data_IF_924714922816
#
_entry.id   IF_924714922816
#
_cell.length_a   1.000
_cell.length_b   1.000
_cell.length_c   1.000
_cell.angle_alpha   90.00
_cell.angle_beta   90.00
_cell.angle_gamma   90.00
#
_symmetry.space_group_name_H-M   'P 1'
#
loop_
_entity.id
_entity.type
_entity.pdbx_description
1 polymer ?
#
# COMPACT_ATOMS: atom_id res chain seq x y z
N UNK A 1 -1.74 -8.40 0.02
CA UNK A 1 -1.16 -7.61 -1.11
C UNK A 1 -0.08 -7.20 -0.94
N UNK A 2 0.30 -5.68 -0.81
CA UNK A 2 1.44 -5.16 -1.00
C UNK A 2 2.99 -6.23 0.48
N UNK A 3 2.12 -5.86 1.69
CA UNK A 3 3.16 -6.28 2.65
C UNK A 3 3.33 -7.94 2.32
N UNK A 4 2.87 -8.59 1.63
CA UNK A 4 2.63 -9.89 1.35
C UNK A 4 3.82 -10.94 0.38
N UNK A 5 3.68 -9.83 -0.25
CA UNK A 5 3.98 -10.13 -2.08
C UNK A 5 5.63 -9.67 -2.09
N UNK A 6 6.29 -10.33 -2.91
CA UNK A 6 7.89 -10.38 -2.70
C UNK A 6 7.78 -8.94 -4.02
N UNK A 7 9.08 -8.75 -3.81
CA UNK A 7 9.67 -7.76 -4.89
C UNK A 7 9.77 -8.20 -6.34
N UNK A 8 8.96 -7.83 -7.26
CA UNK A 8 8.69 -7.71 -8.59
C UNK A 8 7.74 -8.77 -8.39
N UNK A 9 6.70 -9.01 -7.40
CA UNK A 9 5.69 -9.94 -7.40
C UNK A 9 4.74 -8.99 -8.04
N UNK A 10 3.21 -9.35 -8.60
CA UNK A 10 2.29 -8.93 -8.91
C UNK A 10 0.76 -8.88 -8.11
N UNK A 11 0.22 -7.59 -7.68
CA UNK A 11 -1.13 -7.25 -7.38
C UNK A 11 -2.07 -7.30 -8.84
N UNK A 12 -3.02 -7.67 -8.57
CA UNK A 12 -4.04 -7.38 -9.50
C UNK A 12 -5.15 -7.01 -8.84
N UNK A 13 -5.91 -6.14 -9.43
CA UNK A 13 -7.48 -5.62 -8.57
C UNK A 13 -8.27 -5.86 -9.79
N UNK A 14 -9.32 -6.95 -9.72
CA UNK A 14 -10.67 -6.89 -10.71
C UNK A 14 -11.94 -6.58 -10.04
N UNK A 15 -12.80 -6.25 -11.17
CA UNK A 15 -14.28 -5.91 -10.42
C UNK A 15 -14.81 -6.79 -11.87
N UNK A 16 -15.69 -7.53 -10.95
CA UNK A 16 -17.08 -8.09 -11.95
C UNK A 16 -18.20 -8.29 -11.53
N UNK A 17 -19.04 -8.06 -12.13
CA UNK A 17 -20.88 -8.46 -11.73
C UNK A 17 -21.01 -10.36 -12.00
N UNK A 18 -21.25 -10.65 -10.65
CA UNK A 18 -21.31 -12.05 -10.22
C UNK A 18 -22.47 -12.67 -11.65
N UNK A 19 -22.65 -13.57 -12.20
CA UNK A 19 -23.59 -14.25 -12.87
C UNK A 19 -24.79 -14.34 -12.21
N UNK A 20 -25.92 -14.13 -12.27
CA UNK A 20 -27.15 -14.38 -11.42
C UNK A 20 -27.32 -13.40 -9.99
N UNK A 21 -26.21 -12.28 -9.94
CA UNK A 21 -26.42 -11.64 -8.55
C UNK A 21 -26.19 -10.00 -9.61
N UNK A 22 -27.07 -9.90 -10.58
CA UNK A 22 -26.84 -8.29 -11.47
C UNK A 22 -27.06 -7.03 -10.22
N UNK A 23 -27.32 -7.44 -8.84
CA UNK A 23 -27.35 -6.31 -8.13
C UNK A 23 -25.90 -6.03 -6.72
N UNK A 24 -25.18 -7.04 -7.68
CA UNK A 24 -23.88 -6.94 -6.72
C UNK A 24 -22.69 -7.01 -7.59
N UNK A 25 -21.77 -6.39 -6.94
CA UNK A 25 -20.38 -5.88 -7.42
C UNK A 25 -19.27 -7.17 -6.67
N UNK A 26 -18.44 -8.15 -7.71
CA UNK A 26 -17.46 -8.40 -6.74
C UNK A 26 -15.73 -8.08 -7.02
N UNK A 27 -15.46 -7.67 -5.91
CA UNK A 27 -14.08 -6.79 -6.23
C UNK A 27 -13.49 -8.01 -5.45
N UNK A 28 -11.98 -8.29 -6.42
CA UNK A 28 -10.90 -9.42 -6.13
C UNK A 28 -9.86 -8.96 -6.56
N UNK A 29 -9.07 -9.50 -5.04
CA UNK A 29 -7.42 -8.61 -5.03
C UNK A 29 -6.57 -9.92 -4.90
N UNK A 30 -6.04 -10.00 -5.98
CA UNK A 30 -5.08 -10.82 -5.95
C UNK A 30 -3.66 -10.74 -6.29
N UNK A 31 -2.75 -11.23 -5.38
CA UNK A 31 -1.44 -11.26 -5.37
C UNK A 31 -0.17 -12.52 -5.55
N UNK A 32 0.54 -12.44 -5.84
CA UNK A 32 1.93 -13.53 -6.27
C UNK A 32 2.99 -13.85 -4.52
N UNK A 33 1.67 -13.31 -3.49
CA UNK A 33 3.14 -13.69 -2.48
C UNK A 33 3.01 -15.02 -1.82
N UNK A 34 3.29 -15.62 -0.35
CA UNK A 34 3.56 -16.47 -0.09
C UNK A 34 2.19 -17.82 0.32
N UNK A 35 1.18 -17.39 0.08
CA UNK A 35 -0.41 -18.00 0.23
C UNK A 35 -0.56 -18.01 1.84
N UNK A 36 -1.40 -18.74 1.92
CA UNK A 36 -2.28 -18.52 3.21
C UNK A 36 -2.48 -20.54 3.59
N UNK A 37 -2.60 -20.64 4.15
CA UNK A 37 -2.66 -21.96 5.01
C UNK A 37 -4.24 -22.52 5.05
N UNK A 38 -4.38 -23.95 4.58
CA UNK A 38 -5.82 -23.92 4.24
C UNK A 38 -6.18 -24.21 6.05
N UNK A 39 -5.00 -24.81 6.84
CA UNK A 39 -5.63 -24.82 7.69
C UNK A 39 -6.13 -23.52 9.04
N UNK A 40 -5.63 -22.45 8.14
CA UNK A 40 -5.67 -20.97 8.57
C UNK A 40 -6.44 -19.97 8.30
N UNK A 41 -7.13 -20.56 6.79
CA UNK A 41 -8.04 -19.61 6.05
C UNK A 41 -8.97 -19.21 7.19
N UNK A 42 -9.67 -20.08 7.82
CA UNK A 42 -10.85 -19.88 8.63
C UNK A 42 -10.88 -18.98 9.66
N UNK A 43 -9.23 -18.61 10.31
CA UNK A 43 -9.36 -17.88 10.93
C UNK A 43 -8.81 -16.11 10.80
N UNK A 44 -8.09 -15.99 9.52
CA UNK A 44 -7.66 -14.79 9.24
C UNK A 44 -8.98 -13.50 9.25
N UNK A 45 -10.41 -13.66 9.39
CA UNK A 45 -11.08 -12.99 9.67
C UNK A 45 -11.31 -12.64 11.17
N UNK A 46 -10.89 -13.81 11.90
CA UNK A 46 -10.93 -13.73 13.52
C UNK A 46 -9.90 -12.06 14.20
N UNK A 47 -10.76 -11.61 15.25
CA UNK A 47 -9.61 -10.95 16.01
C UNK A 47 -8.56 -11.13 16.13
N UNK A 48 -7.57 -10.54 15.83
CA UNK A 48 -6.16 -11.13 16.27
C UNK A 48 -5.82 -12.10 15.56
N UNK A 49 -6.35 -13.08 14.77
CA UNK A 49 -6.30 -13.78 13.44
C UNK A 49 -4.53 -13.42 13.02
N UNK A 50 -4.00 -13.59 13.31
CA UNK A 50 -2.14 -13.73 12.73
C UNK A 50 -2.15 -15.60 12.08
N UNK A 51 -1.32 -15.20 10.60
CA UNK A 51 -0.98 -16.23 10.31
C UNK A 51 0.36 -16.13 10.69
N UNK A 52 0.74 -17.69 11.13
CA UNK A 52 2.05 -17.62 12.30
C UNK A 52 2.84 -18.31 10.87
N UNK A 53 3.63 -16.82 10.53
CA UNK A 53 4.80 -17.02 9.71
C UNK A 53 5.92 -16.75 10.01
N UNK A 54 6.16 -18.65 10.74
CA UNK A 54 6.97 -19.05 11.28
C UNK A 54 8.69 -18.63 10.63
N UNK A 55 8.68 -17.65 9.32
CA UNK A 55 9.82 -18.20 8.78
C UNK A 55 9.99 -16.44 7.50
N UNK A 56 9.09 -15.46 8.05
CA UNK A 56 9.03 -13.82 7.71
C UNK A 56 9.70 -13.08 8.34
N UNK A 57 10.47 -12.94 8.65
CA UNK A 57 11.08 -11.79 9.93
C UNK A 57 10.59 -10.22 9.16
N UNK A 58 9.89 -9.72 10.55
CA UNK A 58 9.41 -7.98 10.23
C UNK A 58 7.84 -7.73 10.08
N UNK A 59 7.23 -8.84 9.62
CA UNK A 59 5.80 -8.79 9.28
C UNK A 59 4.75 -8.85 10.49
N UNK A 60 4.83 -7.72 11.41
CA UNK A 60 3.65 -7.23 12.78
C UNK A 60 2.61 -6.56 12.09
N UNK A 61 1.22 -7.08 12.41
CA UNK A 61 0.18 -6.47 11.78
C UNK A 61 -0.92 -7.03 13.68
N UNK A 62 -1.68 -5.67 13.90
CA UNK A 62 -2.52 -6.13 15.29
C UNK A 62 -3.36 -7.10 14.55
N UNK A 63 -3.28 -7.76 13.16
CA UNK A 63 -4.38 -9.12 13.12
C UNK A 63 -5.98 -8.54 13.48
N UNK A 64 -6.37 -7.15 12.94
CA UNK A 64 -7.51 -6.39 12.94
C UNK A 64 -8.11 -6.37 11.66
N UNK A 65 -6.90 -6.03 10.46
CA UNK A 65 -7.50 -5.29 9.43
C UNK A 65 -8.71 -6.00 8.61
N UNK A 66 -8.19 -7.76 8.72
CA UNK A 66 -9.22 -8.46 8.14
C UNK A 66 -10.82 -8.32 8.57
N UNK A 67 -10.92 -8.47 10.15
CA UNK A 67 -11.89 -8.20 10.75
C UNK A 67 -12.71 -7.01 10.48
N UNK A 68 -12.01 -5.86 10.60
CA UNK A 68 -12.86 -4.65 10.07
C UNK A 68 -13.46 -4.50 8.45
N UNK A 69 -12.21 -5.57 7.88
CA UNK A 69 -13.22 -5.24 6.53
C UNK A 69 -13.96 -6.32 6.02
N UNK A 70 -14.13 -7.35 7.13
CA UNK A 70 -15.17 -7.91 7.11
C UNK A 70 -16.91 -7.93 7.86
N UNK A 71 -16.16 -6.68 9.03
CA UNK A 71 -17.75 -6.15 9.35
C UNK A 71 -18.54 -4.90 8.62
N UNK A 72 -17.21 -4.68 8.04
CA UNK A 72 -17.51 -3.17 7.02
C UNK A 72 -18.42 -3.90 5.55
N UNK A 73 -18.09 -5.11 5.14
CA UNK A 73 -18.97 -5.51 4.29
C UNK A 73 -19.97 -5.88 4.03
N UNK A 74 -20.34 -6.68 5.59
CA UNK A 74 -21.16 -7.32 6.11
C UNK A 74 -22.24 -6.24 6.20
N UNK A 75 -21.84 -5.24 6.95
CA UNK A 75 -22.50 -4.21 7.32
C UNK A 75 -23.16 -3.27 6.34
N UNK A 76 -22.22 -3.92 4.79
CA UNK A 76 -22.88 -3.27 3.44
C UNK A 76 -23.98 -4.33 3.05
N UNK A 77 -24.25 -5.19 3.56
CA UNK A 77 -24.94 -6.23 2.77
C UNK A 77 -24.20 -7.11 2.11
N UNK A 78 -23.19 -7.04 2.57
CA UNK A 78 -21.71 -7.66 1.03
C UNK A 78 -21.26 -9.20 1.59
N UNK A 79 -20.67 -9.85 0.84
CA UNK A 79 -19.84 -10.85 1.65
C UNK A 79 -18.38 -10.33 1.06
N UNK A 80 -17.56 -11.47 1.90
CA UNK A 80 -16.23 -10.99 2.12
C UNK A 80 -15.33 -13.08 2.25
N UNK A 81 -14.49 -13.20 1.25
CA UNK A 81 -13.93 -14.09 1.26
C UNK A 81 -12.45 -14.08 0.79
N UNK A 82 -11.84 -15.02 1.00
CA UNK A 82 -10.36 -15.54 0.47
C UNK A 82 -10.76 -16.91 -0.66
N UNK A 83 -9.58 -17.00 -1.06
CA UNK A 83 -8.80 -17.78 -1.80
C UNK A 83 -7.20 -18.56 -1.89
N UNK A 84 -6.95 -19.13 -1.42
CA UNK A 84 -5.31 -19.32 -1.11
C UNK A 84 -5.02 -20.82 -2.15
N UNK A 85 -3.76 -20.65 -2.63
CA UNK A 85 -3.09 -21.50 -3.14
C UNK A 85 -2.04 -21.80 -2.69
N UNK A 86 -1.68 -23.27 -1.94
CA UNK A 86 -0.46 -23.83 -1.34
C UNK A 86 -0.56 -25.10 -1.57
N UNK A 87 -0.75 -25.75 -1.29
CA UNK A 87 -1.01 -27.49 -1.72
C UNK A 87 -0.94 -27.62 -2.96
N UNK A 88 -0.20 -28.37 -3.15
CA UNK A 88 -0.11 -28.67 -4.35
C UNK A 88 1.11 -27.83 -5.43
N UNK A 89 1.86 -26.74 -5.19
CA UNK A 89 2.45 -26.39 -5.95
C UNK A 89 4.31 -27.01 -5.78
N UNK A 90 4.70 -27.07 -7.10
CA UNK A 90 6.57 -27.55 -7.20
C UNK A 90 7.07 -27.02 -6.53
N UNK A 91 8.22 -27.47 -5.72
CA UNK A 91 8.94 -26.69 -4.65
C UNK A 91 9.75 -25.76 -5.49
N UNK A 92 9.42 -24.49 -4.58
CA UNK A 92 10.18 -23.45 -5.28
C UNK A 92 8.92 -22.58 -5.67
N UNK A 93 7.52 -22.84 -5.81
CA UNK A 93 6.70 -21.54 -6.46
C UNK A 93 5.47 -20.78 -5.09
N UNK A 94 5.68 -19.86 -5.43
CA UNK A 94 4.91 -19.31 -4.51
C UNK A 94 2.96 -19.23 -4.97
N UNK A 95 2.32 -19.40 -3.73
CA UNK A 95 1.33 -20.03 -4.18
C UNK A 95 -0.18 -18.66 -4.28
N UNK A 96 0.53 -17.54 -3.81
CA UNK A 96 -0.73 -16.43 -4.25
C UNK A 96 -2.22 -16.21 -2.99
N UNK A 97 -1.97 -15.21 -3.07
CA UNK A 97 -3.37 -15.48 -2.68
C UNK A 97 -4.74 -14.18 -3.22
N UNK A 98 -5.76 -14.47 -3.24
CA UNK A 98 -6.97 -13.64 -3.88
C UNK A 98 -8.26 -13.54 -2.67
N UNK A 99 -8.09 -12.28 -2.35
CA UNK A 99 -9.01 -11.57 -1.69
C UNK A 99 -10.21 -11.65 -2.58
N UNK A 100 -11.43 -11.54 -1.67
CA UNK A 100 -12.73 -10.91 -2.82
C UNK A 100 -13.41 -10.55 -1.55
N UNK A 101 -14.44 -9.60 -1.99
CA UNK A 101 -15.34 -9.00 -1.39
C UNK A 101 -17.11 -8.75 -2.36
N UNK A 102 -18.01 -8.64 -1.82
CA UNK A 102 -19.09 -8.14 -2.85
C UNK A 102 -19.90 -7.17 -2.10
N UNK A 103 -20.23 -6.48 -2.79
CA UNK A 103 -20.87 -4.98 -2.20
C UNK A 103 -22.45 -4.93 -3.37
N UNK A 104 -23.40 -4.73 -2.80
CA UNK A 104 -24.18 -4.09 -3.57
C UNK A 104 -24.23 -2.81 -4.62
N UNK A 105 -24.89 -3.20 -5.96
CA UNK A 105 -24.57 -1.94 -6.74
C UNK A 105 -25.92 -0.66 -6.47
N UNK A 106 -25.15 0.65 -6.23
CA UNK A 106 -25.73 1.76 -5.97
C UNK A 106 -26.28 1.96 -7.14
N UNK A 107 -27.83 2.66 -6.38
CA UNK A 107 -28.65 3.04 -7.89
C UNK A 107 -27.97 4.33 -8.51
N UNK A 108 -27.22 4.63 -9.49
CA UNK A 108 -26.86 5.72 -10.22
C UNK A 108 -27.85 7.17 -9.87
N UNK A 109 -29.13 6.90 -10.09
CA UNK A 109 -29.97 8.16 -9.80
C UNK A 109 -29.74 8.92 -8.30
N UNK A 110 -28.78 8.35 -7.50
CA UNK A 110 -28.39 8.71 -6.19
C UNK A 110 -27.23 9.66 -6.18
N UNK A 111 -26.34 9.32 -7.04
CA UNK A 111 -24.52 9.83 -7.23
C UNK A 111 -25.17 10.97 -8.20
N UNK A 112 -25.85 11.20 -9.24
CA UNK A 112 -26.05 12.34 -9.48
C UNK A 112 -26.20 13.65 -9.07
N UNK A 113 -26.32 13.38 -7.61
CA UNK A 113 -26.23 14.80 -6.90
C UNK A 113 -25.26 14.78 -5.77
N UNK A 114 -24.16 13.64 -6.13
CA UNK A 114 -22.68 14.07 -5.43
C UNK A 114 -21.90 14.44 -6.74
N UNK A 115 -21.33 15.80 -7.07
CA UNK A 115 -20.61 16.28 -7.42
C UNK A 115 -19.39 15.79 -7.98
N UNK A 116 -19.37 15.30 -9.38
CA UNK A 116 -18.47 14.31 -9.88
C UNK A 116 -16.87 15.19 -9.57
N UNK A 117 -16.29 14.21 -8.45
CA UNK A 117 -15.07 13.95 -8.00
C UNK A 117 -14.40 13.71 -9.35
N UNK A 118 -13.99 14.79 -10.02
CA UNK A 118 -12.40 14.30 -10.93
C UNK A 118 -11.34 14.39 -10.62
N UNK A 119 -11.03 12.72 -9.91
CA UNK A 119 -9.71 12.51 -9.67
C UNK A 119 -8.47 12.80 -11.14
N UNK A 120 -8.06 13.63 -11.15
CA UNK A 120 -6.83 13.87 -12.26
C UNK A 120 -6.19 13.45 -11.78
N UNK A 121 -5.91 11.51 -12.35
CA UNK A 121 -4.94 10.82 -12.25
C UNK A 121 -3.98 11.32 -13.46
N UNK A 122 -3.25 12.26 -11.99
CA UNK A 122 -1.45 12.42 -13.37
C UNK A 122 -0.87 11.13 -13.15
N UNK A 123 -0.93 10.08 -13.87
CA UNK A 123 0.60 9.41 -13.86
C UNK A 123 1.52 10.00 -14.49
N UNK A 124 2.02 10.86 -14.05
CA UNK A 124 3.36 11.92 -14.48
C UNK A 124 4.43 10.49 -14.39
N UNK A 125 4.39 10.16 -15.81
CA UNK A 125 6.26 10.20 -15.72
C UNK A 125 7.30 10.52 -15.34
N UNK A 126 7.05 10.69 -13.34
CA UNK A 126 8.23 11.39 -12.99
C UNK A 126 9.68 11.10 -13.24
N UNK A 127 10.13 11.81 -14.83
CA UNK A 127 11.63 12.08 -14.81
C UNK A 127 12.40 12.29 -13.50
N UNK A 128 13.75 11.54 -13.41
CA UNK A 128 14.20 11.56 -13.01
C UNK A 128 14.91 13.15 -12.42
N UNK A 129 14.68 13.60 -11.55
CA UNK A 129 15.12 15.23 -11.29
C UNK A 129 16.66 14.80 -10.34
N UNK A 130 17.23 16.04 -10.64
CA UNK A 130 19.47 15.96 -9.37
C UNK A 130 18.77 17.35 -8.97
N UNK A 131 19.23 17.40 -7.80
CA UNK A 131 19.53 18.26 -6.62
C UNK A 131 21.04 18.84 -7.39
N UNK A 132 20.23 20.58 -7.55
CA UNK A 132 20.99 21.46 -7.96
C UNK A 132 22.44 21.56 -6.26
N UNK A 133 23.30 22.27 -6.63
CA UNK A 133 24.09 22.43 -5.51
C UNK A 133 23.39 23.44 -4.31
N UNK A 134 22.50 23.96 -4.84
CA UNK A 134 22.18 24.92 -3.73
C UNK A 134 20.30 24.32 -3.46
N UNK A 135 20.42 23.38 -3.71
CA UNK A 135 19.49 22.39 -3.01
C UNK A 135 20.11 21.56 -2.26
N UNK A 136 21.01 21.24 -2.39
CA UNK A 136 22.11 20.31 -1.63
C UNK A 136 22.47 21.42 -0.20
N UNK A 137 22.94 22.31 -0.29
CA UNK A 137 23.65 23.43 0.54
C UNK A 137 21.98 23.67 1.26
N UNK A 138 20.81 23.46 1.14
CA UNK A 138 19.69 23.77 1.80
C UNK A 138 19.07 22.59 3.03
N UNK A 139 19.65 21.15 1.97
CA UNK A 139 19.47 20.24 2.72
C UNK A 139 20.24 19.63 3.98
N UNK A 140 21.36 19.87 3.35
CA UNK A 140 23.03 19.07 4.24
C UNK A 140 23.05 19.47 5.84
N UNK A 141 22.61 20.35 6.16
CA UNK A 141 22.31 20.71 7.90
C UNK A 141 21.13 19.71 8.23
N UNK A 142 20.08 18.69 7.61
CA UNK A 142 19.32 18.20 7.99
C UNK A 142 19.14 16.97 7.75
N UNK A 143 20.89 16.49 7.21
CA UNK A 143 21.23 14.91 6.44
C UNK A 143 21.49 14.05 7.62
N UNK A 144 22.17 14.61 8.21
CA UNK A 144 22.62 13.67 9.62
C UNK A 144 21.49 13.23 10.73
N UNK A 145 20.56 13.98 10.59
CA UNK A 145 18.86 13.54 11.42
C UNK A 145 18.28 12.69 10.22
N UNK A 146 18.48 12.88 9.28
CA UNK A 146 17.47 12.29 8.15
C UNK A 146 18.28 10.73 8.39
N UNK A 147 19.35 10.64 8.11
CA UNK A 147 20.21 9.51 7.96
C UNK A 147 19.93 8.37 9.14
N UNK A 148 19.80 8.91 10.29
CA UNK A 148 19.73 8.46 11.06
C UNK A 148 18.05 7.74 11.35
N UNK A 149 16.98 8.55 11.08
CA UNK A 149 15.41 7.89 11.35
C UNK A 149 15.49 6.73 10.56
N UNK A 150 14.57 5.85 10.75
CA UNK A 150 13.95 4.79 9.60
C UNK A 150 12.81 5.30 9.59
N UNK A 151 12.51 4.24 8.02
CA UNK A 151 11.44 5.20 7.15
C UNK A 151 9.85 4.97 8.65
N UNK A 152 9.73 4.50 9.32
CA UNK A 152 8.77 4.37 10.17
C UNK A 152 8.56 5.69 11.00
N UNK A 153 9.75 6.01 11.02
CA UNK A 153 9.33 7.08 12.24
C UNK A 153 8.69 8.80 11.37
N UNK A 154 7.83 8.20 10.92
CA UNK A 154 6.78 9.39 9.82
C UNK A 154 6.90 10.46 10.53
N UNK A 155 6.92 10.84 11.93
CA UNK A 155 6.34 11.79 12.58
C UNK A 155 7.80 12.79 12.89
N UNK A 156 8.98 12.38 13.23
CA UNK A 156 10.35 12.99 13.25
C UNK A 156 10.41 13.57 11.93
N UNK A 157 10.45 12.56 10.67
CA UNK A 157 10.83 12.72 9.33
C UNK A 157 9.69 14.05 9.14
N UNK A 158 8.42 13.53 9.36
CA UNK A 158 7.63 14.89 8.78
C UNK A 158 7.86 16.23 9.17
N UNK A 159 8.69 16.21 10.98
CA UNK A 159 8.44 17.62 11.74
C UNK A 159 9.84 18.15 10.86
N UNK A 160 11.37 17.41 10.48
CA UNK A 160 12.71 17.76 9.95
C UNK A 160 11.65 18.58 8.47
N UNK A 161 11.02 17.61 8.23
CA UNK A 161 10.75 18.40 6.30
C UNK A 161 9.85 19.27 6.50
N UNK A 162 8.98 19.45 7.15
CA UNK A 162 8.36 20.64 7.68
C UNK A 162 9.24 21.75 8.24
N UNK A 163 10.28 21.85 8.17
CA UNK A 163 11.33 22.69 8.82
C UNK A 163 11.96 23.36 7.38
N UNK A 164 12.08 22.88 5.94
CA UNK A 164 12.90 22.86 4.87
C UNK A 164 12.39 23.63 4.02
N UNK A 165 12.43 25.02 4.08
CA UNK A 165 12.13 25.64 3.13
C UNK A 165 12.10 25.09 0.97
N UNK A 166 11.17 24.14 1.13
CA UNK A 166 11.48 23.40 -0.52
C UNK A 166 10.94 24.39 -1.01
N UNK A 167 10.64 25.68 -1.06
CA UNK A 167 9.59 26.43 -2.13
C UNK A 167 10.60 27.42 -3.27
N UNK A 168 12.52 26.87 -2.57
CA UNK A 168 13.13 27.49 -3.81
C UNK A 168 13.58 27.38 -5.06
N UNK A 169 12.97 25.86 -4.86
CA UNK A 169 13.53 25.51 -6.57
C UNK A 169 12.59 23.97 -6.90
N UNK A 170 11.98 24.20 -8.19
CA UNK A 170 11.41 22.68 -8.24
C UNK A 170 11.89 21.34 -7.79
N UNK A 171 13.04 21.29 -8.17
CA UNK A 171 13.85 20.07 -7.73
C UNK A 171 13.53 19.63 -6.41
N UNK A 172 13.73 20.80 -5.51
CA UNK A 172 13.65 20.52 -4.23
C UNK A 172 12.20 20.53 -3.74
N UNK A 173 11.11 20.97 -4.22
CA UNK A 173 9.68 20.52 -4.01
C UNK A 173 9.50 19.01 -4.63
N UNK A 174 10.12 18.70 -5.59
CA UNK A 174 10.10 17.22 -6.50
C UNK A 174 10.57 16.38 -4.92
N UNK A 175 11.86 16.35 -4.13
CA UNK A 175 11.90 15.68 -3.29
C UNK A 175 11.53 15.90 -2.70
N UNK A 176 11.05 16.77 -1.81
CA UNK A 176 9.92 17.05 -0.90
C UNK A 176 9.26 15.76 -0.77
N UNK A 177 7.73 15.96 -2.16
CA UNK A 177 7.29 15.23 -2.20
C UNK A 177 7.36 13.52 -2.44
N UNK A 178 8.77 13.93 -2.83
CA UNK A 178 9.28 12.15 -3.24
C UNK A 178 9.50 11.62 -1.54
N UNK A 179 9.97 12.23 -0.53
CA UNK A 179 10.37 11.75 0.45
C UNK A 179 8.87 11.64 1.32
N UNK A 180 7.85 12.69 1.06
CA UNK A 180 6.88 12.20 2.14
C UNK A 180 5.83 11.00 1.48
N UNK A 181 6.31 10.84 0.08
CA UNK A 181 5.49 9.27 -0.29
C UNK A 181 6.51 8.36 -0.29
N UNK A 182 7.68 8.70 0.07
CA UNK A 182 8.27 7.40 0.61
C UNK A 182 8.11 7.06 2.02
N UNK A 183 7.94 7.71 2.72
CA UNK A 183 7.38 7.86 4.23
C UNK A 183 5.73 7.22 4.23
N UNK A 184 4.87 7.96 3.39
CA UNK A 184 3.54 7.54 3.13
C UNK A 184 3.60 5.64 3.07
N UNK A 185 4.35 5.33 1.85
CA UNK A 185 4.26 4.19 1.82
C UNK A 185 5.25 2.86 1.83
N UNK A 186 5.79 3.43 3.47
CA UNK A 186 6.95 3.09 3.76
C UNK A 186 7.74 2.30 2.60
N UNK A 187 8.38 3.28 1.96
CA UNK A 187 9.49 2.66 1.13
C UNK A 187 10.52 3.12 1.23
N UNK A 188 11.18 2.25 2.15
CA UNK A 188 12.61 2.65 3.14
C UNK A 188 14.07 2.64 2.03
N UNK A 189 13.75 1.55 0.80
CA UNK A 189 14.32 2.05 -0.21
C UNK A 189 14.88 3.19 -1.17
N UNK A 190 13.74 3.41 -1.56
CA UNK A 190 13.21 4.81 -2.06
C UNK A 190 13.92 6.10 -1.28
N UNK A 191 13.21 6.05 0.51
CA UNK A 191 13.80 6.95 1.20
C UNK A 191 15.28 7.31 1.54
N UNK A 192 15.75 5.95 1.37
CA UNK A 192 17.51 5.84 1.81
C UNK A 192 18.10 6.71 0.33
N UNK A 193 17.11 6.21 -0.94
CA UNK A 193 17.85 6.70 -2.10
C UNK A 193 17.63 8.14 -2.03
N UNK A 194 16.62 8.72 -1.86
CA UNK A 194 16.67 10.18 -1.59
C UNK A 194 17.50 10.94 -0.59
N UNK A 195 17.73 10.32 0.19
CA UNK A 195 18.49 10.60 1.40
C UNK A 195 20.33 10.87 1.17
N UNK A 196 20.65 9.98 -0.17
CA UNK A 196 21.69 9.84 -1.15
C UNK A 196 22.47 10.96 -1.73
N UNK A 197 20.93 11.39 -2.17
CA UNK A 197 21.27 12.23 -3.35
C UNK A 197 21.91 13.99 -2.63
N UNK A 198 21.46 13.73 -1.30
CA UNK A 198 22.34 15.49 -0.54
C UNK A 198 23.71 15.31 -0.48
N UNK A 199 24.05 13.60 -0.26
CA UNK A 199 25.55 13.65 0.12
C UNK A 199 26.53 13.35 -1.17
N UNK A 200 25.94 13.24 -2.45
CA UNK A 200 26.79 13.46 -3.81
C UNK A 200 27.45 14.69 -4.05
#
# INVERSE_FOLDING_TARGET
AIKFTPNNGKIVIRTDVPQGASQYTKITISDTGQGIPQDQIHRIFEKFGQISAKKSGKVHSTGLGLTFCKMAVEAHGGEIGVESELENLPVGKAGGTTFWFTLPIGDLQSIKNLGSITIKEEITEEKPFELSKTDKEILLPFLSKLQELEVYEHTEISKIIGQIDCSKTENLQKWKKEIEQSIYAMNEKKYNELIKLISI
#
